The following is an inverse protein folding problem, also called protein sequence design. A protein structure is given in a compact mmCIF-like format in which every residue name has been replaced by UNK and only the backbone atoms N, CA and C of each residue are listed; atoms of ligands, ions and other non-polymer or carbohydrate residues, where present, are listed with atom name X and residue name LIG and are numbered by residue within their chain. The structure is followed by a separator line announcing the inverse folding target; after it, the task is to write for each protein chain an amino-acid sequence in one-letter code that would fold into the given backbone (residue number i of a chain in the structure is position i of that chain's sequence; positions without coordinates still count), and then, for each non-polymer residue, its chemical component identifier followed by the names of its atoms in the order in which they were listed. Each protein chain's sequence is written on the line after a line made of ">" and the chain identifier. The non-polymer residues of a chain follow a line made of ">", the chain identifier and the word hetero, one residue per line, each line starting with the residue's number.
data_IF_105738867853
#
_entry.id   IF_105738867853
#
_cell.length_a   1.000
_cell.length_b   1.000
_cell.length_c   1.000
_cell.angle_alpha   90.00
_cell.angle_beta   90.00
_cell.angle_gamma   90.00
#
_symmetry.space_group_name_H-M   'P 1'
#
loop_
_entity.id
_entity.type
_entity.pdbx_description
1 polymer ?
#
# COMPACT_ATOMS: atom_id res chain seq x y z
N UNK A 1 22.64 2.39 12.30
CA UNK A 1 22.16 3.12 11.44
C UNK A 1 22.67 3.28 10.07
N UNK A 2 22.65 2.46 9.04
CA UNK A 2 23.50 2.43 7.60
C UNK A 2 22.78 3.55 6.76
N UNK A 3 23.40 3.66 6.17
CA UNK A 3 22.80 4.93 4.50
C UNK A 3 22.15 3.66 3.68
N UNK A 4 22.14 2.27 3.71
CA UNK A 4 21.48 1.29 3.13
C UNK A 4 19.60 1.24 3.89
N UNK A 5 19.64 1.53 5.27
CA UNK A 5 18.42 1.45 5.71
C UNK A 5 17.64 2.67 5.91
N UNK A 6 18.74 3.98 5.82
CA UNK A 6 17.69 5.05 5.45
C UNK A 6 16.90 4.97 4.19
N UNK A 7 17.90 4.72 2.58
CA UNK A 7 17.19 4.62 1.75
C UNK A 7 15.88 3.76 1.73
N UNK A 8 16.23 2.21 1.91
CA UNK A 8 14.99 1.13 2.32
C UNK A 8 13.90 1.91 3.01
N UNK A 9 13.76 2.59 4.47
CA UNK A 9 12.49 3.76 5.13
C UNK A 9 12.26 4.83 3.75
N UNK A 10 13.20 5.66 3.15
CA UNK A 10 12.59 6.47 2.21
C UNK A 10 11.47 5.81 0.97
N UNK A 11 11.94 4.77 0.63
CA UNK A 11 11.51 4.26 -0.52
C UNK A 11 10.14 3.86 -0.55
N UNK A 12 10.13 3.29 1.23
CA UNK A 12 8.81 2.53 1.86
C UNK A 12 7.78 3.46 1.96
N UNK A 13 8.14 4.48 2.37
CA UNK A 13 7.56 5.82 2.53
C UNK A 13 6.80 6.49 1.49
N UNK A 14 7.45 6.55 0.19
CA UNK A 14 7.66 7.07 -0.85
C UNK A 14 6.00 5.71 -1.21
N UNK A 15 6.74 4.63 -1.47
CA UNK A 15 5.34 3.38 -1.56
C UNK A 15 4.01 3.95 -1.06
N UNK A 16 4.09 4.25 0.47
CA UNK A 16 3.06 4.67 1.45
C UNK A 16 1.74 5.74 0.78
N UNK A 17 2.92 7.22 0.82
CA UNK A 17 2.62 8.25 0.46
C UNK A 17 1.83 7.63 -0.87
N UNK A 18 2.24 7.10 -2.16
CA UNK A 18 1.79 7.12 -3.77
C UNK A 18 0.27 6.28 -3.52
N UNK A 19 0.03 5.09 -2.12
CA UNK A 19 -1.17 4.54 -2.11
C UNK A 19 -2.12 4.98 -1.15
N UNK A 20 -1.78 5.87 -0.70
CA UNK A 20 -2.50 7.37 0.37
C UNK A 20 -2.99 8.32 -0.82
N UNK A 21 -2.08 8.61 -1.51
CA UNK A 21 -2.65 9.82 -2.89
C UNK A 21 -3.25 8.64 -3.26
N UNK A 22 -2.96 8.08 -3.84
CA UNK A 22 -4.67 7.28 -5.02
C UNK A 22 -5.78 6.75 -4.25
N UNK A 23 -5.35 6.21 -2.89
CA UNK A 23 -6.61 5.95 -1.91
C UNK A 23 -7.21 7.33 -1.86
N UNK A 24 -7.07 8.26 -1.25
CA UNK A 24 -7.71 9.96 -1.43
C UNK A 24 -8.05 10.45 -2.76
N UNK A 25 -7.76 10.16 -4.08
CA UNK A 25 -8.13 10.98 -4.44
C UNK A 25 -9.84 9.73 -5.45
N UNK A 26 -9.78 8.38 -5.18
CA UNK A 26 -10.50 7.29 -4.83
C UNK A 26 -11.68 7.65 -4.22
N UNK A 27 -11.13 8.15 -3.16
CA UNK A 27 -12.20 8.36 -2.04
C UNK A 27 -13.12 9.98 -2.06
N UNK A 28 -12.50 10.51 -2.64
CA UNK A 28 -13.21 11.89 -2.96
C UNK A 28 -13.95 11.47 -3.76
N UNK A 29 -14.20 11.02 -5.00
CA UNK A 29 -15.14 10.25 -5.79
C UNK A 29 -16.24 9.60 -5.26
N UNK A 30 -16.43 8.80 -3.90
CA UNK A 30 -17.26 7.84 -3.44
C UNK A 30 -18.17 8.57 -2.71
N UNK A 31 -19.09 8.33 -2.76
CA UNK A 31 -20.36 8.26 -1.12
C UNK A 31 -19.82 7.75 0.55
N UNK A 32 -19.80 8.27 1.10
CA UNK A 32 -19.73 7.75 2.22
C UNK A 32 -20.86 6.06 2.65
N UNK A 33 -21.96 5.87 1.65
CA UNK A 33 -22.14 4.73 1.68
C UNK A 33 -21.90 3.47 0.69
N UNK A 34 -20.90 4.04 -0.36
CA UNK A 34 -19.95 3.57 -1.69
C UNK A 34 -19.90 1.76 -1.01
N UNK A 35 -19.79 0.62 -1.51
CA UNK A 35 -19.35 -0.56 -0.72
C UNK A 35 -18.00 -0.74 -2.13
N UNK A 36 -16.83 -0.77 -1.78
CA UNK A 36 -15.65 -1.00 -2.60
C UNK A 36 -15.24 -2.32 -2.37
N UNK A 37 -15.50 -2.71 -4.07
CA UNK A 37 -15.17 -4.14 -4.04
C UNK A 37 -13.39 -4.73 -3.52
N UNK A 38 -13.39 -5.71 -2.95
CA UNK A 38 -11.92 -6.08 -2.18
C UNK A 38 -10.99 -7.14 -3.18
N UNK A 39 -12.07 -8.17 -2.86
CA UNK A 39 -11.26 -9.44 -3.65
C UNK A 39 -12.92 -10.40 -3.75
N UNK A 40 -12.78 -11.14 -5.29
CA UNK A 40 -13.78 -11.94 -5.59
C UNK A 40 -15.46 -10.89 -5.75
N UNK A 41 -16.18 -11.72 -4.60
CA UNK A 41 -17.27 -11.11 -4.16
C UNK A 41 -17.61 -10.05 -2.87
N UNK A 42 -16.63 -10.16 -2.71
CA UNK A 42 -16.24 -9.18 -0.94
C UNK A 42 -16.40 -7.90 -1.39
N UNK A 43 -17.31 -7.17 -1.17
CA UNK A 43 -17.14 -5.52 -1.27
C UNK A 43 -17.19 -4.89 0.54
N UNK A 44 -16.26 -3.84 1.07
CA UNK A 44 -16.41 -3.63 2.01
C UNK A 44 -16.76 -2.15 1.97
N UNK A 45 -17.05 -1.43 3.25
CA UNK A 45 -17.53 0.11 3.09
C UNK A 45 -16.31 1.07 2.80
N UNK A 46 -16.80 1.92 2.06
CA UNK A 46 -15.28 3.13 1.72
C UNK A 46 -14.19 3.12 2.35
N UNK A 47 -14.43 3.42 3.93
CA UNK A 47 -13.41 3.86 4.88
C UNK A 47 -12.78 3.04 4.85
N UNK A 48 -12.85 1.18 5.06
CA UNK A 48 -12.14 0.18 5.51
C UNK A 48 -11.81 -0.23 4.68
N UNK A 49 -12.48 -0.24 2.85
CA UNK A 49 -11.60 -0.51 2.00
C UNK A 49 -10.68 0.25 1.65
N UNK A 50 -10.19 1.41 1.94
CA UNK A 50 -9.10 2.36 1.32
C UNK A 50 -8.34 2.46 2.21
N UNK A 51 -8.62 2.16 2.98
CA UNK A 51 -7.31 2.45 4.93
C UNK A 51 -6.83 0.99 4.70
N UNK A 52 -7.56 -0.52 5.01
CA UNK A 52 -7.03 -1.44 5.09
C UNK A 52 -5.53 -2.21 4.35
N UNK A 53 -5.66 -1.54 2.81
CA UNK A 53 -4.32 -2.29 2.37
C UNK A 53 -3.08 -1.50 2.75
N UNK A 54 -3.26 -0.06 2.70
CA UNK A 54 -1.85 0.96 3.31
C UNK A 54 -1.83 1.12 4.96
N UNK A 55 -2.39 0.21 5.73
CA UNK A 55 -2.50 -0.02 7.28
C UNK A 55 -1.17 -1.49 7.01
N UNK A 56 -1.92 -2.30 5.99
CA UNK A 56 -1.23 -3.81 6.17
C UNK A 56 0.03 -3.57 5.71
N UNK A 57 0.45 -2.62 4.65
CA UNK A 57 1.61 -2.39 3.82
C UNK A 57 2.40 -1.65 5.26
N UNK A 58 1.92 -0.88 5.64
CA UNK A 58 2.36 -0.08 7.02
C UNK A 58 3.17 -1.34 8.02
N UNK A 59 1.94 -2.04 8.66
CA UNK A 59 2.58 -2.74 9.28
C UNK A 59 3.84 -4.24 8.75
N UNK A 60 3.47 -4.20 7.35
CA UNK A 60 4.59 -5.21 7.37
C UNK A 60 5.99 -4.73 6.86
N UNK A 61 6.26 -3.26 6.86
CA UNK A 61 6.96 -2.37 6.69
C UNK A 61 7.67 -2.64 7.88
N UNK A 62 7.08 -1.88 9.04
CA UNK A 62 7.59 -2.37 10.52
C UNK A 62 7.93 -3.38 11.09
N UNK A 63 7.29 -4.50 10.66
CA UNK A 63 7.56 -6.07 10.85
C UNK A 63 8.98 -6.14 10.25
N UNK A 64 9.54 -5.65 9.09
CA UNK A 64 10.46 -5.68 8.50
C UNK A 64 11.73 -5.10 9.06
N UNK A 65 11.36 -4.28 9.56
CA UNK A 65 12.02 -2.75 10.29
C UNK A 65 12.82 -3.71 11.23
N UNK A 66 11.89 -4.21 12.48
CA UNK A 66 11.97 -4.90 13.55
C UNK A 66 12.89 -6.19 13.26
N UNK A 67 12.83 -6.85 12.56
CA UNK A 67 13.74 -7.71 11.93
C UNK A 67 15.00 -7.50 11.66
N UNK A 68 15.47 -6.56 11.30
CA UNK A 68 16.39 -5.91 10.47
C UNK A 68 17.28 -5.88 11.77
N UNK A 69 17.19 -5.49 13.40
CA UNK A 69 17.42 -5.08 14.09
C UNK A 69 18.53 -5.98 15.01
N UNK A 70 17.92 -7.35 14.53
CA UNK A 70 18.54 -8.72 14.92
C UNK A 70 19.91 -8.96 14.17
N UNK A 71 19.79 -8.04 12.95
CA UNK A 71 21.27 -8.87 11.78
C UNK A 71 22.44 -7.63 12.12
N UNK A 72 23.66 -8.40 12.28
CA UNK A 72 24.70 -7.40 12.85
C UNK A 72 25.94 -7.78 11.57
N UNK A 73 25.78 -8.28 10.70
CA UNK A 73 26.38 -8.14 9.88
C UNK A 73 25.59 -7.54 8.11
N UNK A 74 26.86 -7.65 7.58
CA UNK A 74 26.57 -6.29 6.26
C UNK A 74 26.21 -7.09 5.01
N UNK A 75 26.58 -7.94 4.70
CA UNK A 75 26.01 -8.94 4.13
C UNK A 75 24.38 -8.53 4.04
N UNK A 76 23.82 -9.49 5.50
CA UNK A 76 22.70 -8.60 5.76
C UNK A 76 21.56 -7.81 5.68
N UNK A 77 22.63 -6.55 5.35
CA UNK A 77 22.33 -5.22 5.22
C UNK A 77 21.58 -4.76 4.13
N UNK A 78 22.63 -5.35 2.84
CA UNK A 78 22.63 -5.38 1.56
C UNK A 78 20.89 -5.89 1.29
N UNK A 79 20.83 -7.57 1.30
CA UNK A 79 19.89 -8.37 1.25
C UNK A 79 18.76 -7.59 1.73
N UNK A 80 18.06 -7.34 3.03
CA UNK A 80 16.92 -7.09 3.51
C UNK A 80 16.96 -5.40 2.72
N UNK A 81 18.26 -4.39 2.87
CA UNK A 81 17.69 -3.37 1.78
C UNK A 81 17.10 -3.57 0.17
N UNK A 82 17.44 -4.96 -0.42
CA UNK A 82 16.45 -5.52 -1.71
C UNK A 82 15.50 -5.78 -1.27
N UNK A 83 15.25 -6.64 -0.54
CA UNK A 83 13.94 -6.99 -0.40
C UNK A 83 12.99 -6.10 0.29
N UNK A 84 13.20 -5.39 0.94
CA UNK A 84 12.72 -4.11 1.60
C UNK A 84 12.19 -3.13 -0.30
N UNK A 85 13.01 -2.60 -0.96
CA UNK A 85 12.81 -1.75 -1.95
C UNK A 85 12.09 -2.44 -2.89
N UNK A 86 12.12 -3.87 -3.53
CA UNK A 86 11.70 -4.37 -3.94
C UNK A 86 9.87 -4.91 -3.94
N UNK A 87 9.78 -5.10 -1.91
CA UNK A 87 8.63 -5.46 -1.98
C UNK A 87 7.83 -3.89 -1.70
N UNK A 88 8.51 -2.55 -1.22
CA UNK A 88 7.70 -1.60 -1.19
C UNK A 88 7.07 -1.09 -2.67
N UNK A 89 8.04 -1.26 -3.52
CA UNK A 89 7.60 -1.36 -4.95
C UNK A 89 6.19 -2.09 -5.62
N UNK A 90 6.76 -3.23 -5.39
CA UNK A 90 5.65 -4.45 -5.69
C UNK A 90 4.20 -3.71 -4.77
N UNK A 91 4.10 -3.85 -3.87
CA UNK A 91 3.04 -3.91 -3.02
C UNK A 91 2.00 -2.32 -3.35
N UNK A 92 2.76 -1.27 -3.74
CA UNK A 92 1.58 -0.43 -4.15
C UNK A 92 1.63 -0.26 -5.74
N UNK A 93 2.39 -1.10 -6.60
CA UNK A 93 1.82 -1.52 -7.78
C UNK A 93 0.92 -2.31 -7.90
N UNK A 94 0.45 -3.46 -6.71
CA UNK A 94 -0.30 -4.46 -6.59
C UNK A 94 -1.56 -3.46 -5.97
N UNK A 95 -1.50 -2.68 -5.54
CA UNK A 95 -2.06 -1.51 -4.77
C UNK A 95 -2.93 -0.67 -5.45
N UNK A 96 -2.20 -0.04 -6.39
CA UNK A 96 -2.56 0.80 -7.67
C UNK A 96 -3.74 0.26 -8.59
N UNK A 97 -2.80 -1.15 -9.10
CA UNK A 97 -4.09 -1.88 -9.97
C UNK A 97 -5.26 -2.31 -9.51
N UNK A 98 -4.93 -2.79 -8.08
CA UNK A 98 -6.42 -3.14 -7.36
C UNK A 98 -7.23 -1.91 -7.18
N UNK A 99 -6.92 -0.73 -7.11
CA UNK A 99 -7.34 0.76 -6.88
C UNK A 99 -8.31 0.70 -8.16
N UNK A 100 -7.26 0.96 -9.32
CA UNK A 100 -7.46 0.95 -10.51
C UNK A 100 -8.78 0.34 -11.23
N UNK A 101 -8.45 -1.31 -10.51
CA UNK A 101 -10.08 -2.28 -11.38
C UNK A 101 -11.13 -1.53 -10.58
N UNK A 102 -11.08 -1.81 -8.92
CA UNK A 102 -12.08 -1.46 -8.14
C UNK A 102 -12.86 0.23 -8.38
N UNK A 103 -11.88 1.01 -9.02
CA UNK A 103 -12.55 2.51 -9.65
C UNK A 103 -13.00 2.42 -10.99
N UNK A 104 -12.80 1.28 -11.79
CA UNK A 104 -13.47 1.02 -12.75
C UNK A 104 -14.78 0.59 -12.73
N UNK A 105 -15.11 -0.54 -12.03
CA UNK A 105 -16.35 -1.52 -11.70
C UNK A 105 -17.37 -0.39 -10.90
N UNK A 106 -16.88 0.26 -10.08
CA UNK A 106 -17.90 1.58 -9.17
C UNK A 106 -18.29 2.53 -10.46
N UNK A 107 -17.29 3.35 -11.58
CA UNK A 107 -17.76 4.44 -12.49
C UNK A 107 -18.35 3.16 -13.25
N UNK A 108 -18.63 1.40 -13.98
CA UNK A 108 -19.46 1.08 -14.68
C UNK A 108 -20.97 1.15 -13.95
N UNK A 109 -20.78 0.63 -12.89
CA UNK A 109 -22.27 0.72 -11.96
C UNK A 109 -22.70 2.44 -11.55
N UNK A 110 -22.47 3.07 -12.17
CA UNK A 110 -22.42 4.79 -11.89
C UNK A 110 -22.56 4.84 -10.40
N UNK A 111 -21.46 4.30 -9.44
CA UNK A 111 -21.67 4.54 -8.07
C UNK A 111 -20.82 5.57 -7.63
N UNK A 112 -19.93 6.48 -8.69
CA UNK A 112 -18.95 7.59 -8.35
C UNK A 112 -19.88 8.70 -9.21
N UNK A 113 -18.96 9.46 -8.55
CA UNK A 113 -19.28 10.95 -8.48
C UNK A 113 -19.15 11.58 -9.82
N UNK A 114 -19.34 12.18 -10.83
CA UNK A 114 -18.78 12.65 -11.47
C UNK A 114 -17.05 13.92 -11.60
#
# INVERSE_FOLDING_TARGET
>A
MSILSIAADTLWIIALSIMAGGARVAWRRMDAKTMVPMIGTWRLPRNQALILPIVLAFVAGAVMLWGHRSASDLSYSIIFFGLRATLAAVIAMLHLQWLKGAVATLDSEGALKP
#
